data_IF_633886334558
#
_entry.id   IF_633886334558
#
_cell.length_a   1.000
_cell.length_b   1.000
_cell.length_c   1.000
_cell.angle_alpha   90.00
_cell.angle_beta   90.00
_cell.angle_gamma   90.00
#
_symmetry.space_group_name_H-M   'P 1'
#
loop_
_entity.id
_entity.type
_entity.pdbx_description
1 polymer ?
#
# COMPACT_ATOMS: atom_id res chain seq x y z
N UNK A 1 -18.36 7.63 24.81
CA UNK A 1 -19.44 8.00 23.44
C UNK A 1 -18.43 8.87 22.26
N UNK A 2 -18.06 7.87 21.37
CA UNK A 2 -17.46 8.34 20.29
C UNK A 2 -17.74 9.53 19.19
N UNK A 3 -17.49 10.91 19.81
CA UNK A 3 -17.69 11.80 19.21
C UNK A 3 -17.31 11.46 17.80
N UNK A 4 -18.30 11.66 16.86
CA UNK A 4 -18.44 11.24 15.89
C UNK A 4 -17.78 13.15 15.03
N UNK A 5 -16.90 12.70 14.62
CA UNK A 5 -15.76 14.27 14.35
C UNK A 5 -16.31 14.90 12.88
N UNK A 6 -17.30 13.97 12.18
CA UNK A 6 -18.06 14.42 11.00
C UNK A 6 -19.37 14.76 11.57
N UNK A 7 -19.79 15.41 12.52
CA UNK A 7 -21.20 15.99 12.74
C UNK A 7 -21.29 16.63 11.36
N UNK A 8 -22.88 16.88 11.60
CA UNK A 8 -23.50 17.86 10.01
C UNK A 8 -22.96 19.21 10.08
N UNK A 9 -22.62 19.89 11.51
CA UNK A 9 -22.44 21.39 11.40
C UNK A 9 -20.61 21.13 11.13
N UNK A 10 -19.74 20.42 11.57
CA UNK A 10 -18.51 20.35 11.09
C UNK A 10 -18.30 20.20 9.66
N UNK A 11 -19.43 19.39 9.30
CA UNK A 11 -18.86 19.17 7.98
C UNK A 11 -19.54 20.48 6.87
N UNK A 12 -20.35 21.29 7.62
CA UNK A 12 -21.05 22.59 7.20
C UNK A 12 -19.94 23.33 6.86
N UNK A 13 -19.34 23.74 7.93
CA UNK A 13 -17.89 24.66 8.05
C UNK A 13 -17.01 24.28 7.77
N UNK A 14 -16.75 22.85 7.11
CA UNK A 14 -15.74 22.63 6.02
C UNK A 14 -16.38 23.19 4.69
N UNK A 15 -17.42 22.43 4.18
CA UNK A 15 -17.91 22.69 2.92
C UNK A 15 -17.92 24.51 2.73
N UNK A 16 -18.29 25.13 3.61
CA UNK A 16 -18.32 26.80 4.04
C UNK A 16 -16.98 27.37 3.37
N UNK A 17 -16.11 26.52 3.96
CA UNK A 17 -14.59 27.10 3.94
C UNK A 17 -13.92 26.87 2.85
N UNK A 18 -14.12 25.59 1.72
CA UNK A 18 -13.01 24.94 1.09
C UNK A 18 -13.95 25.07 -0.42
N UNK A 19 -15.22 24.49 -0.39
CA UNK A 19 -16.47 23.93 -1.28
C UNK A 19 -16.37 24.58 -2.59
N UNK A 20 -16.31 26.17 -2.52
CA UNK A 20 -16.52 27.25 -3.39
C UNK A 20 -15.60 27.41 -4.29
N UNK A 21 -14.08 26.83 -3.89
CA UNK A 21 -13.16 26.46 -4.21
C UNK A 21 -12.71 25.39 -4.96
N UNK A 22 -13.32 24.23 -4.58
CA UNK A 22 -12.58 23.19 -4.82
C UNK A 22 -12.73 22.50 -6.84
N UNK A 23 -14.14 23.53 -7.16
CA UNK A 23 -14.53 23.04 -8.79
C UNK A 23 -14.91 24.53 -9.23
N UNK A 24 -14.29 26.03 -9.55
CA UNK A 24 -14.34 27.30 -9.61
C UNK A 24 -15.23 27.13 -10.83
N UNK A 25 -14.70 26.34 -11.90
CA UNK A 25 -15.51 26.42 -13.35
C UNK A 25 -17.32 25.88 -13.31
N UNK A 26 -17.73 25.43 -12.24
CA UNK A 26 -18.62 24.76 -11.97
C UNK A 26 -19.67 25.64 -11.19
N UNK A 27 -18.89 26.66 -10.88
CA UNK A 27 -19.78 27.61 -9.80
C UNK A 27 -20.25 28.01 -8.86
N UNK A 28 -21.33 28.27 -8.32
CA UNK A 28 -21.82 28.23 -6.80
C UNK A 28 -22.39 26.51 -6.32
N UNK A 29 -21.94 26.48 -5.48
CA UNK A 29 -22.54 24.88 -4.71
C UNK A 29 -23.77 25.54 -4.48
N UNK A 30 -24.76 24.81 -4.98
CA UNK A 30 -26.64 24.42 -4.25
C UNK A 30 -26.92 23.79 -3.13
N UNK A 31 -25.98 22.89 -3.00
CA UNK A 31 -26.51 22.00 -1.81
C UNK A 31 -25.34 20.55 -1.70
N UNK A 32 -25.07 19.70 -1.09
CA UNK A 32 -24.59 18.44 -0.90
C UNK A 32 -25.46 17.83 0.09
N UNK A 33 -24.58 16.57 0.26
CA UNK A 33 -24.92 15.17 0.31
C UNK A 33 -23.87 14.43 1.03
N UNK A 34 -24.09 13.65 2.42
CA UNK A 34 -23.30 12.64 3.33
C UNK A 34 -23.40 11.35 2.72
N UNK A 35 -22.86 10.89 2.02
CA UNK A 35 -23.01 9.46 1.19
C UNK A 35 -22.28 8.45 2.36
N UNK A 36 -21.42 8.39 3.09
CA UNK A 36 -21.11 7.54 3.79
C UNK A 36 -19.95 7.87 4.59
N UNK A 37 -19.60 7.71 5.95
CA UNK A 37 -18.70 7.38 6.96
C UNK A 37 -18.13 6.67 7.17
N UNK A 38 -17.03 6.24 7.30
CA UNK A 38 -15.44 5.40 7.58
C UNK A 38 -14.93 5.54 8.53
N UNK A 39 -14.89 5.01 9.70
CA UNK A 39 -13.62 5.39 10.55
C UNK A 39 -12.06 4.13 10.82
N UNK A 40 -11.21 4.25 10.51
CA UNK A 40 -10.17 3.80 10.06
C UNK A 40 -9.29 3.79 11.41
N UNK A 41 -8.18 3.04 11.27
CA UNK A 41 -7.11 3.01 12.48
C UNK A 41 -6.88 4.54 12.94
N UNK A 42 -6.55 5.21 11.68
CA UNK A 42 -5.64 6.42 12.07
C UNK A 42 -6.37 7.50 11.28
N UNK A 43 -7.44 7.17 10.72
CA UNK A 43 -7.81 8.25 9.59
C UNK A 43 -9.45 8.25 9.80
N UNK A 44 -9.86 9.32 9.91
CA UNK A 44 -11.88 9.59 9.53
C UNK A 44 -12.21 9.54 7.87
N UNK A 45 -12.94 8.74 7.48
CA UNK A 45 -13.10 9.11 6.01
C UNK A 45 -14.94 9.64 5.82
N UNK A 46 -15.20 10.76 5.33
CA UNK A 46 -16.49 11.16 4.79
C UNK A 46 -16.42 11.37 3.24
N UNK A 47 -17.02 10.76 2.55
CA UNK A 47 -17.79 10.59 1.18
C UNK A 47 -18.73 11.58 1.62
N UNK A 48 -19.10 12.44 0.80
CA UNK A 48 -20.00 13.38 -0.19
C UNK A 48 -19.77 13.73 -1.47
N UNK A 49 -21.45 14.28 -1.63
CA UNK A 49 -21.41 14.58 -3.12
C UNK A 49 -22.07 15.93 -3.14
N UNK A 50 -21.41 16.89 -3.99
CA UNK A 50 -21.92 18.22 -3.88
C UNK A 50 -22.60 18.20 -5.47
N UNK A 51 -23.73 18.89 -5.09
CA UNK A 51 -24.71 19.91 -6.15
C UNK A 51 -24.21 20.77 -6.98
N UNK A 52 -23.75 20.99 -8.15
CA UNK A 52 -23.90 22.43 -8.52
C UNK A 52 -24.98 22.34 -9.63
N UNK A 53 -25.00 23.53 -10.17
CA UNK A 53 -26.51 23.89 -11.33
C UNK A 53 -26.77 22.73 -11.95
N UNK A 54 -25.46 22.63 -12.63
CA UNK A 54 -25.50 21.67 -14.30
C UNK A 54 -24.68 20.39 -13.91
N UNK A 55 -24.08 20.05 -12.66
CA UNK A 55 -23.25 18.94 -12.33
C UNK A 55 -23.05 18.08 -11.11
N UNK A 56 -23.12 17.18 -10.44
CA UNK A 56 -22.62 16.68 -9.67
C UNK A 56 -21.19 16.31 -9.71
N UNK A 57 -20.66 16.46 -8.47
CA UNK A 57 -18.86 15.90 -8.27
C UNK A 57 -19.15 15.16 -6.84
N UNK A 58 -18.28 14.03 -6.68
CA UNK A 58 -18.54 13.16 -5.71
C UNK A 58 -17.01 13.23 -4.68
N UNK A 59 -16.93 13.71 -3.57
CA UNK A 59 -15.72 14.00 -3.09
C UNK A 59 -15.40 13.27 -1.84
N UNK A 60 -14.03 13.20 -1.49
CA UNK A 60 -13.63 11.90 -0.14
C UNK A 60 -12.92 13.08 0.68
N UNK A 61 -13.29 13.25 1.90
CA UNK A 61 -12.78 13.97 3.08
C UNK A 61 -11.80 12.70 3.92
N UNK A 62 -10.95 12.84 4.27
CA UNK A 62 -9.43 12.09 4.68
C UNK A 62 -9.39 12.77 6.04
N UNK A 63 -9.71 12.50 7.36
CA UNK A 63 -9.03 13.65 8.52
C UNK A 63 -8.34 12.38 8.89
N UNK A 64 -7.23 13.01 9.71
CA UNK A 64 -5.61 12.29 10.18
C UNK A 64 -6.42 12.28 11.61
N UNK A 65 -6.03 11.15 12.48
CA UNK A 65 -6.38 11.39 13.95
C UNK A 65 -4.86 10.99 14.76
N UNK A 66 -4.34 12.49 14.77
CA UNK A 66 -2.90 12.30 14.86
C UNK A 66 -3.16 11.97 16.74
N UNK A 67 -3.95 11.92 17.41
CA UNK A 67 -4.10 11.40 18.69
C UNK A 67 -3.40 9.78 18.92
N UNK A 68 -3.75 8.85 17.83
CA UNK A 68 -3.66 7.68 17.46
C UNK A 68 -2.59 6.70 16.94
N UNK A 69 -1.57 8.24 16.50
CA UNK A 69 -0.20 7.78 16.31
C UNK A 69 0.77 8.51 17.02
N UNK A 70 1.75 7.42 17.66
CA UNK A 70 2.65 7.80 18.83
C UNK A 70 4.18 7.64 17.44
N UNK A 71 4.44 8.21 17.45
CA UNK A 71 6.02 8.98 17.50
C UNK A 71 5.64 10.05 16.27
N UNK A 72 7.23 10.33 15.97
CA UNK A 72 7.50 11.83 15.67
C UNK A 72 7.65 11.78 14.12
N UNK A 73 6.95 10.72 13.24
CA UNK A 73 6.77 11.12 11.75
C UNK A 73 5.46 11.06 11.23
N UNK A 74 4.15 11.93 12.06
CA UNK A 74 3.27 12.51 11.85
C UNK A 74 3.04 12.68 10.36
N UNK A 75 1.91 12.04 9.57
CA UNK A 75 1.91 12.48 8.25
C UNK A 75 1.75 13.65 8.15
N UNK A 76 2.08 14.75 7.33
CA UNK A 76 1.81 16.35 7.03
C UNK A 76 0.56 15.82 6.08
N UNK A 77 -0.49 16.58 6.44
CA UNK A 77 -1.82 16.99 5.60
C UNK A 77 -1.33 17.42 4.01
N UNK A 78 -0.81 18.43 4.21
CA UNK A 78 0.08 19.26 3.10
C UNK A 78 1.62 18.59 2.48
N UNK A 79 1.88 17.63 3.37
CA UNK A 79 3.13 16.91 2.53
C UNK A 79 2.42 16.16 1.58
N UNK A 80 1.52 15.10 1.85
CA UNK A 80 0.52 13.99 1.20
C UNK A 80 -0.32 15.15 -0.14
N UNK A 81 -0.71 15.62 0.75
CA UNK A 81 -1.80 16.87 -1.10
C UNK A 81 -0.23 17.35 -1.75
N UNK A 82 0.66 17.74 -1.24
CA UNK A 82 1.51 18.15 -2.48
C UNK A 82 2.34 16.88 -3.31
N UNK A 83 2.98 16.25 -2.65
CA UNK A 83 2.87 14.59 -3.99
C UNK A 83 2.27 14.47 -4.32
N UNK A 84 0.87 14.58 -4.12
CA UNK A 84 -0.39 13.76 -4.68
C UNK A 84 -0.77 14.92 -6.04
N UNK A 85 -0.61 15.86 -5.76
CA UNK A 85 -0.76 16.67 -6.48
C UNK A 85 0.31 17.21 -7.73
N UNK A 86 1.76 16.62 -7.23
CA UNK A 86 2.68 16.47 -8.43
C UNK A 86 2.44 15.28 -8.88
N UNK A 87 2.35 13.94 -8.56
CA UNK A 87 1.96 13.11 -8.98
C UNK A 87 0.78 12.92 -10.20
N UNK A 88 -0.10 13.41 -9.79
CA UNK A 88 -1.36 13.44 -10.48
C UNK A 88 -0.95 14.11 -11.63
N UNK A 89 -0.71 15.04 -11.97
CA UNK A 89 0.09 15.92 -12.92
C UNK A 89 0.90 15.22 -13.69
N UNK A 90 1.76 14.58 -13.71
CA UNK A 90 2.73 13.86 -13.92
C UNK A 90 2.26 12.50 -14.67
N UNK A 91 1.07 11.94 -14.05
CA UNK A 91 0.40 10.71 -14.73
C UNK A 91 -0.76 11.11 -15.37
N UNK A 92 -0.70 12.22 -16.08
CA UNK A 92 -1.74 12.71 -16.65
C UNK A 92 -1.42 12.18 -18.41
N UNK A 93 -0.32 11.85 -18.50
CA UNK A 93 -0.03 12.03 -19.49
C UNK A 93 0.38 10.02 -20.01
N UNK A 94 0.07 9.44 -18.86
CA UNK A 94 -0.12 8.08 -18.59
C UNK A 94 -1.39 7.20 -18.86
N UNK A 95 -1.55 6.87 -19.67
CA UNK A 95 -3.23 5.67 -19.91
C UNK A 95 -3.27 4.99 -19.14
N UNK A 96 -4.17 4.73 -18.45
CA UNK A 96 -4.32 3.15 -17.33
C UNK A 96 -4.01 4.00 -15.94
N UNK A 97 -3.27 4.35 -15.32
CA UNK A 97 -2.36 4.63 -14.37
C UNK A 97 -2.65 6.12 -14.03
N UNK A 98 -2.74 6.17 -12.53
CA UNK A 98 -2.70 7.34 -11.58
C UNK A 98 -2.58 7.12 -10.32
N UNK A 99 -2.77 8.65 -9.48
CA UNK A 99 -2.73 8.67 -7.71
C UNK A 99 -4.41 9.27 -8.07
N UNK A 100 -5.43 9.39 -7.06
CA UNK A 100 -6.27 9.25 -7.00
C UNK A 100 -5.73 11.54 -7.22
N UNK A 101 -7.11 12.14 -7.23
CA UNK A 101 -6.71 13.55 -7.75
C UNK A 101 -7.10 14.56 -6.41
N UNK A 102 -6.00 15.06 -5.72
CA UNK A 102 -5.98 15.77 -4.79
C UNK A 102 -6.91 17.38 -5.08
N UNK A 103 -7.82 17.90 -4.63
CA UNK A 103 -8.65 19.37 -4.28
C UNK A 103 -8.21 20.29 -3.34
N UNK A 104 -8.00 19.83 -2.46
CA UNK A 104 -7.64 20.92 -1.33
C UNK A 104 -7.16 19.67 -0.14
N UNK A 105 -6.45 20.97 0.83
CA UNK A 105 -5.73 20.55 2.11
C UNK A 105 -6.33 21.65 3.25
N UNK A 106 -6.66 20.90 4.51
CA UNK A 106 -7.16 21.89 5.26
C UNK A 106 -5.94 21.35 6.78
N UNK A 107 -4.94 22.10 6.53
CA UNK A 107 -3.68 21.63 8.16
C UNK A 107 -4.36 21.88 9.09
N UNK A 108 -4.73 23.32 9.62
CA UNK A 108 -5.52 23.40 10.69
C UNK A 108 -6.55 22.10 11.38
N UNK A 109 -6.80 21.55 10.44
CA UNK A 109 -8.26 20.53 10.19
C UNK A 109 -7.62 19.50 10.46
N UNK A 110 -6.89 19.01 10.29
CA UNK A 110 -5.72 17.45 9.63
C UNK A 110 -6.91 17.02 8.46
N UNK A 111 -7.23 17.62 7.42
CA UNK A 111 -8.05 17.06 6.21
C UNK A 111 -7.89 17.54 5.10
N UNK A 112 -7.16 16.00 3.92
CA UNK A 112 -7.33 16.02 2.91
C UNK A 112 -8.63 16.06 2.22
N UNK A 113 -8.74 16.56 1.25
CA UNK A 113 -9.93 16.69 0.07
C UNK A 113 -9.19 16.06 -1.00
N UNK A 114 -9.92 14.99 -1.85
CA UNK A 114 -9.87 14.34 -2.95
C UNK A 114 -11.21 14.40 -3.75
N UNK A 115 -10.73 14.02 -5.30
CA UNK A 115 -12.13 13.40 -5.79
C UNK A 115 -11.72 12.39 -5.90
N UNK A 116 -13.48 11.73 -5.59
CA UNK A 116 -13.82 10.49 -5.51
C UNK A 116 -13.98 9.38 -6.62
N UNK A 117 -13.21 8.28 -6.49
CA UNK A 117 -12.56 7.63 -7.83
C UNK A 117 -13.41 6.57 -7.75
N UNK A 118 -14.77 5.90 -7.92
CA UNK A 118 -16.06 5.10 -7.80
C UNK A 118 -14.77 3.53 -8.52
N UNK A 119 -14.46 2.58 -8.00
CA UNK A 119 -13.90 1.39 -8.12
C UNK A 119 -13.36 1.01 -7.04
N UNK A 120 -12.86 -0.71 -7.70
CA UNK A 120 -13.19 -1.42 -6.63
C UNK A 120 -11.52 -1.61 -6.13
N UNK A 121 -11.60 -2.39 -4.68
CA UNK A 121 -10.19 -2.17 -3.86
C UNK A 121 -9.38 -3.02 -4.74
N UNK A 122 -8.32 -3.23 -5.23
CA UNK A 122 -7.62 -4.65 -6.20
C UNK A 122 -7.17 -5.59 -5.36
N UNK A 123 -7.65 -5.59 -3.68
CA UNK A 123 -7.42 -7.02 -2.94
C UNK A 123 -8.78 -7.19 -2.51
N UNK A 124 -9.74 -6.92 -2.97
CA UNK A 124 -11.42 -7.40 -2.83
C UNK A 124 -11.34 -7.62 -3.94
N UNK A 125 -10.81 -8.07 -5.61
CA UNK A 125 -10.87 -8.59 -6.52
C UNK A 125 -9.90 -9.91 -6.39
N UNK A 126 -8.82 -9.35 -5.89
CA UNK A 126 -8.11 -10.49 -5.86
C UNK A 126 -8.71 -12.08 -4.76
N UNK A 127 -9.63 -11.32 -3.94
CA UNK A 127 -11.09 -12.41 -2.82
C UNK A 127 -12.29 -12.83 -4.36
N UNK A 128 -12.42 -11.89 -4.87
CA UNK A 128 -13.53 -12.05 -5.23
C UNK A 128 -13.59 -12.87 -6.72
N UNK A 129 -12.67 -12.22 -7.32
CA UNK A 129 -12.50 -12.45 -8.89
C UNK A 129 -11.23 -13.81 -9.38
N UNK A 130 -10.36 -13.88 -7.95
CA UNK A 130 -9.21 -14.78 -8.71
C UNK A 130 -9.65 -16.09 -7.89
N UNK A 131 -10.26 -16.13 -6.65
CA UNK A 131 -9.78 -17.17 -5.80
C UNK A 131 -10.87 -18.64 -6.51
N UNK A 132 -10.40 -19.75 -6.32
CA UNK A 132 -10.78 -20.99 -6.43
C UNK A 132 -10.98 -21.05 -7.63
N UNK A 133 -11.52 -20.77 -9.11
CA UNK A 133 -11.99 -20.98 -10.39
C UNK A 133 -11.90 -19.34 -11.22
N UNK A 134 -11.59 -18.82 -11.13
CA UNK A 134 -11.82 -17.76 -11.87
C UNK A 134 -12.10 -18.16 -13.42
N UNK A 135 -12.88 -17.38 -13.92
CA UNK A 135 -13.20 -17.10 -15.87
C UNK A 135 -11.72 -16.85 -16.54
N UNK A 136 -11.67 -16.93 -17.24
CA UNK A 136 -10.88 -16.70 -18.14
C UNK A 136 -10.76 -14.81 -18.41
N UNK A 137 -11.63 -13.97 -18.39
CA UNK A 137 -12.23 -12.81 -18.49
C UNK A 137 -11.75 -11.87 -17.27
N UNK A 138 -12.35 -12.30 -16.36
CA UNK A 138 -11.97 -11.76 -14.75
C UNK A 138 -10.31 -11.92 -14.31
N UNK A 139 -9.80 -13.22 -14.85
CA UNK A 139 -8.23 -13.79 -14.30
C UNK A 139 -7.89 -12.80 -15.44
N UNK A 140 -7.93 -12.37 -16.69
CA UNK A 140 -7.57 -11.16 -17.50
C UNK A 140 -7.43 -9.96 -16.87
N UNK A 141 -8.73 -9.45 -16.92
CA UNK A 141 -9.13 -8.21 -16.47
C UNK A 141 -8.02 -8.23 -15.04
N UNK A 142 -8.33 -9.32 -13.88
CA UNK A 142 -7.35 -8.94 -12.65
C UNK A 142 -5.80 -8.71 -13.19
N UNK A 143 -5.22 -9.45 -13.65
CA UNK A 143 -4.04 -9.96 -14.22
C UNK A 143 -3.56 -8.37 -14.82
N UNK A 144 -3.96 -7.72 -15.83
CA UNK A 144 -4.50 -6.46 -16.09
C UNK A 144 -3.75 -5.05 -15.18
N UNK A 145 -4.70 -5.57 -14.09
CA UNK A 145 -4.59 -4.23 -12.95
C UNK A 145 -3.13 -4.54 -12.50
N UNK A 146 -2.87 -5.66 -11.96
CA UNK A 146 -1.50 -5.67 -11.58
C UNK A 146 0.00 -5.78 -12.68
N UNK A 147 0.16 -5.61 -13.96
CA UNK A 147 0.94 -4.99 -15.19
C UNK A 147 0.69 -3.53 -14.50
N UNK A 148 -0.53 -3.05 -14.49
CA UNK A 148 -0.85 -1.42 -14.58
C UNK A 148 -0.17 -1.38 -12.98
N UNK A 149 -0.16 -1.98 -11.74
CA UNK A 149 0.37 -1.55 -10.63
C UNK A 149 1.60 -1.61 -10.55
N UNK A 150 2.66 -2.45 -11.43
CA UNK A 150 3.86 -2.71 -11.83
C UNK A 150 4.43 -1.35 -12.45
N UNK A 151 4.14 -0.88 -13.70
CA UNK A 151 3.70 -0.02 -14.39
C UNK A 151 3.60 1.16 -14.00
N UNK A 152 3.18 1.53 -12.71
CA UNK A 152 2.62 2.55 -11.55
C UNK A 152 4.38 2.98 -10.91
N UNK A 153 4.45 1.87 -10.32
CA UNK A 153 5.45 1.96 -9.48
C UNK A 153 7.08 2.26 -10.22
N UNK A 154 7.18 1.76 -11.73
CA UNK A 154 8.19 2.32 -12.53
C UNK A 154 8.10 4.06 -12.23
N UNK A 155 7.06 4.45 -13.21
CA UNK A 155 6.87 5.61 -13.31
C UNK A 155 6.64 6.71 -12.02
N UNK A 156 6.06 5.78 -10.84
CA UNK A 156 6.31 6.84 -9.58
C UNK A 156 7.79 6.87 -9.48
N UNK A 157 8.97 5.83 -9.17
CA UNK A 157 9.72 5.57 -9.15
C UNK A 157 10.60 6.50 -10.13
N UNK A 158 10.70 6.70 -11.13
CA UNK A 158 10.73 7.37 -12.06
C UNK A 158 11.04 9.32 -12.18
N UNK A 159 9.57 9.65 -11.31
CA UNK A 159 9.39 10.74 -11.56
C UNK A 159 9.84 11.42 -10.03
N UNK A 160 10.08 10.20 -9.61
CA UNK A 160 10.95 11.28 -8.02
C UNK A 160 11.70 10.53 -7.44
N UNK A 161 12.76 10.44 -8.47
CA UNK A 161 14.29 9.69 -8.51
C UNK A 161 14.68 11.13 -8.34
N UNK A 162 16.10 10.82 -7.39
CA UNK A 162 16.88 12.36 -7.08
C UNK A 162 18.13 12.13 -7.31
N UNK A 163 19.14 12.61 -7.48
CA UNK A 163 20.48 12.30 -7.87
C UNK A 163 21.40 12.33 -7.02
N UNK A 164 20.89 11.49 -5.84
CA UNK A 164 21.38 11.04 -4.56
C UNK A 164 21.70 9.77 -4.76
N UNK A 165 22.26 9.43 -3.64
CA UNK A 165 22.36 7.82 -3.78
C UNK A 165 22.13 7.33 -2.06
N UNK A 166 21.54 6.05 -1.74
CA UNK A 166 21.89 5.20 -0.47
C UNK A 166 23.09 4.12 -0.15
N UNK A 167 23.63 4.69 0.83
CA UNK A 167 24.79 3.21 0.98
C UNK A 167 23.68 2.06 1.22
N UNK A 168 24.33 1.20 0.93
CA UNK A 168 24.05 -0.18 0.45
C UNK A 168 25.03 -1.43 1.32
N UNK A 169 24.62 -0.99 2.62
CA UNK A 169 26.04 -2.07 3.31
C UNK A 169 25.31 -3.05 4.61
N UNK A 170 26.24 -4.08 4.64
CA UNK A 170 25.98 -5.31 5.19
C UNK A 170 25.00 -4.43 7.14
N UNK A 171 25.90 -3.88 7.71
CA UNK A 171 25.88 -3.51 8.80
C UNK A 171 24.36 -2.69 8.97
N UNK A 172 24.14 -1.78 7.99
CA UNK A 172 23.05 -1.15 7.66
C UNK A 172 21.59 -2.02 7.51
N UNK A 173 21.88 -3.03 6.68
CA UNK A 173 20.67 -3.64 6.37
C UNK A 173 20.61 -4.57 7.62
N UNK A 174 21.63 -5.36 8.36
CA UNK A 174 21.56 -6.01 9.94
C UNK A 174 20.39 -5.15 10.65
N UNK A 175 21.03 -3.83 11.10
CA UNK A 175 20.64 -2.83 12.02
C UNK A 175 19.33 -2.75 11.71
N UNK A 176 18.52 -2.80 10.37
CA UNK A 176 17.25 -2.68 9.63
C UNK A 176 16.33 -3.70 10.05
N UNK A 177 17.37 -4.73 10.12
CA UNK A 177 16.62 -6.41 10.16
C UNK A 177 16.39 -7.20 11.86
N UNK A 178 17.38 -6.82 12.36
CA UNK A 178 16.94 -7.44 14.17
C UNK A 178 15.89 -6.54 14.73
N UNK A 179 15.87 -5.59 14.46
CA UNK A 179 14.50 -5.21 15.22
C UNK A 179 13.18 -6.16 14.71
N UNK A 180 13.48 -5.96 13.63
CA UNK A 180 12.43 -7.25 12.84
C UNK A 180 12.07 -8.44 13.34
N UNK A 181 13.26 -9.02 13.13
CA UNK A 181 13.67 -10.75 13.59
C UNK A 181 13.11 -10.78 15.13
N UNK A 182 13.83 -10.12 15.68
CA UNK A 182 13.56 -9.82 17.32
C UNK A 182 11.96 -9.82 17.75
N UNK A 183 10.83 -9.06 16.76
CA UNK A 183 9.71 -8.99 17.05
C UNK A 183 8.71 -10.03 16.35
N UNK A 184 9.42 -11.03 15.34
CA UNK A 184 8.47 -11.97 14.83
C UNK A 184 8.82 -13.26 15.76
N UNK A 185 10.00 -12.93 16.98
CA UNK A 185 9.73 -14.48 17.67
C UNK A 185 8.54 -14.39 18.72
N UNK A 186 7.59 -13.42 18.60
CA UNK A 186 6.29 -13.72 19.28
C UNK A 186 5.27 -14.34 18.09
N UNK A 187 5.41 -14.31 17.31
CA UNK A 187 4.79 -15.36 15.82
C UNK A 187 5.28 -16.23 16.01
N UNK A 188 5.96 -17.18 16.46
CA UNK A 188 6.85 -18.17 16.84
C UNK A 188 7.98 -18.09 15.57
N UNK A 189 8.89 -17.11 14.99
CA UNK A 189 9.82 -17.39 14.56
C UNK A 189 10.93 -18.01 15.14
N UNK A 190 11.49 -19.32 15.30
CA UNK A 190 12.53 -20.05 16.43
C UNK A 190 14.12 -19.55 16.19
N UNK A 191 14.66 -18.83 17.20
CA UNK A 191 15.84 -18.50 17.24
C UNK A 191 16.63 -19.04 16.71
N UNK A 192 16.54 -20.77 16.42
CA UNK A 192 17.87 -21.14 15.42
C UNK A 192 17.72 -20.49 14.33
N UNK A 193 16.84 -20.25 13.79
CA UNK A 193 16.16 -19.56 12.06
C UNK A 193 17.23 -18.21 12.17
N UNK A 194 17.28 -17.58 13.21
CA UNK A 194 18.37 -16.42 13.72
C UNK A 194 19.34 -16.48 12.60
N UNK A 195 20.38 -17.37 13.40
CA UNK A 195 21.66 -17.59 12.66
C UNK A 195 21.18 -18.39 10.95
N UNK A 196 20.61 -18.76 10.55
CA UNK A 196 20.23 -18.95 8.86
C UNK A 196 20.38 -18.07 8.60
N UNK A 197 19.50 -16.88 8.72
CA UNK A 197 19.17 -15.67 8.23
C UNK A 197 20.55 -14.78 8.10
N UNK A 198 21.45 -14.80 9.43
CA UNK A 198 22.47 -14.14 9.24
C UNK A 198 23.33 -14.65 8.45
N UNK A 199 23.48 -16.13 7.87
CA UNK A 199 24.27 -16.75 7.44
C UNK A 199 23.89 -16.26 5.97
N UNK A 200 22.60 -16.22 5.65
CA UNK A 200 21.91 -15.79 4.12
C UNK A 200 22.47 -14.36 3.52
N UNK A 201 22.16 -14.01 4.83
CA UNK A 201 22.36 -12.28 4.92
C UNK A 201 24.15 -12.10 4.45
N UNK A 202 24.90 -12.69 5.15
CA UNK A 202 26.53 -12.84 5.00
C UNK A 202 26.69 -13.59 3.65
N UNK A 203 26.38 -14.25 3.03
CA UNK A 203 26.45 -14.81 1.70
C UNK A 203 26.30 -14.24 0.66
N UNK A 204 25.03 -13.32 0.95
CA UNK A 204 24.51 -12.81 -0.49
C UNK A 204 25.59 -11.72 0.11
N UNK A 205 26.07 -10.66 0.78
CA UNK A 205 26.90 -9.43 1.03
C UNK A 205 28.22 -9.46 0.10
N UNK A 206 28.50 -10.90 0.44
CA UNK A 206 30.10 -10.97 0.06
C UNK A 206 29.72 -11.39 -1.57
N UNK A 207 28.98 -11.56 -2.21
CA UNK A 207 28.46 -11.22 -4.03
C UNK A 207 28.05 -10.13 -4.29
N UNK A 208 27.46 -9.77 -3.43
CA UNK A 208 26.85 -7.92 -3.48
C UNK A 208 27.88 -7.26 -3.46
N UNK A 209 28.89 -7.04 -2.37
CA UNK A 209 30.03 -5.85 -1.78
C UNK A 209 28.90 -4.86 -1.37
N UNK A 210 30.00 -3.97 -0.78
CA UNK A 210 28.79 -2.46 -0.66
C UNK A 210 28.53 -1.88 -2.18
N UNK A 211 27.34 -1.11 -1.92
CA UNK A 211 26.94 -0.33 -3.28
C UNK A 211 26.42 0.90 -3.01
N UNK A 212 26.10 1.49 -3.99
CA UNK A 212 25.02 2.53 -3.94
C UNK A 212 24.27 2.43 -4.68
N UNK A 213 22.65 2.82 -4.04
CA UNK A 213 21.67 2.45 -4.36
C UNK A 213 20.73 3.88 -5.10
N UNK A 214 19.96 3.48 -6.01
CA UNK A 214 19.73 5.01 -6.73
C UNK A 214 18.34 5.47 -5.46
N UNK A 215 18.20 6.50 -5.07
CA UNK A 215 16.92 7.66 -4.09
C UNK A 215 15.96 7.85 -5.03
N UNK A 216 14.86 6.92 -4.72
CA UNK A 216 13.42 7.26 -5.56
C UNK A 216 12.70 7.37 -4.24
N UNK A 217 11.69 7.90 -4.84
CA UNK A 217 10.14 7.91 -3.62
C UNK A 217 9.60 6.86 -3.07
N UNK A 218 9.28 6.70 -1.77
CA UNK A 218 8.94 5.32 -1.52
C UNK A 218 7.50 5.63 -0.58
N UNK A 219 6.60 4.82 -0.89
CA UNK A 219 5.13 5.29 -0.92
C UNK A 219 4.91 4.46 0.51
N UNK A 220 5.70 3.97 1.14
CA UNK A 220 5.72 3.42 2.32
C UNK A 220 4.63 2.31 2.76
N UNK A 221 3.39 1.87 2.02
CA UNK A 221 2.38 1.17 2.29
C UNK A 221 2.10 1.12 1.08
N UNK A 222 3.01 0.36 -0.08
CA UNK A 222 2.33 0.12 -1.51
C UNK A 222 2.18 -0.87 -1.45
N UNK A 223 0.51 -1.22 -1.94
CA UNK A 223 -0.09 -3.13 -1.55
C UNK A 223 -1.01 -2.94 -2.00
N UNK A 224 -1.95 -3.93 -2.41
CA UNK A 224 -2.97 -4.44 -3.31
C UNK A 224 -4.27 -3.55 -2.67
N UNK A 225 -4.25 -3.46 -0.85
CA UNK A 225 -5.71 -2.79 -0.47
C UNK A 225 -5.53 -0.80 -0.29
N UNK A 226 -4.37 -0.57 -1.40
CA UNK A 226 -4.30 0.71 -1.40
C UNK A 226 -4.25 1.32 -2.78
N UNK A 227 -4.84 0.45 -3.66
CA UNK A 227 -5.13 0.25 -5.37
C UNK A 227 -6.62 -0.35 -5.31
N UNK A 228 -7.29 1.14 -5.96
CA UNK A 228 -8.38 1.36 -6.36
C UNK A 228 -8.43 0.61 -8.15
N UNK A 229 -9.10 0.08 -8.35
CA UNK A 229 -8.64 -0.36 -9.88
C UNK A 229 -10.73 -0.62 -10.87
N UNK A 230 -10.73 0.40 -12.20
CA UNK A 230 -11.93 0.34 -12.54
C UNK A 230 -11.46 -0.05 -13.79
N UNK A 231 -12.88 -0.48 -14.60
CA UNK A 231 -12.23 -1.17 -15.99
C UNK A 231 -11.29 -0.51 -16.99
N UNK A 232 -11.03 0.71 -16.99
CA UNK A 232 -10.41 1.72 -17.41
C UNK A 232 -8.56 2.17 -16.65
N UNK A 233 -9.06 2.33 -15.65
CA UNK A 233 -7.71 2.68 -14.87
C UNK A 233 -7.49 2.14 -13.61
N UNK A 234 -5.97 2.09 -13.35
CA UNK A 234 -5.99 2.16 -11.77
C UNK A 234 -5.88 3.25 -10.80
N UNK A 235 -5.99 3.44 -9.54
CA UNK A 235 -5.32 5.12 -9.12
C UNK A 235 -4.79 4.42 -7.46
N UNK A 236 -3.66 4.80 -7.34
CA UNK A 236 -3.20 4.46 -5.94
C UNK A 236 -3.49 5.84 -5.04
N UNK A 237 -3.55 5.51 -3.80
CA UNK A 237 -4.31 5.83 -2.37
C UNK A 237 -3.23 6.07 -1.78
N UNK A 238 -3.12 7.32 -0.58
CA UNK A 238 -1.95 6.77 0.62
C UNK A 238 -1.02 7.24 0.83
N UNK A 239 -0.72 8.21 0.31
CA UNK A 239 0.58 8.83 0.05
C UNK A 239 1.56 9.52 1.50
N UNK A 240 0.86 8.79 2.56
CA UNK A 240 0.83 9.58 3.82
C UNK A 240 2.33 9.62 4.38
N UNK A 241 2.93 8.27 3.93
CA UNK A 241 4.27 7.84 4.64
C UNK A 241 4.92 8.01 3.60
N UNK A 242 4.68 8.77 2.40
CA UNK A 242 5.58 9.27 1.65
C UNK A 242 7.06 9.62 1.77
N UNK A 243 8.12 9.35 1.67
CA UNK A 243 9.91 9.43 1.98
C UNK A 243 10.47 9.20 0.55
N UNK A 244 11.74 9.15 1.10
CA UNK A 244 12.69 8.77 0.02
C UNK A 244 13.88 7.74 0.58
N UNK A 245 13.27 6.55 -0.69
CA UNK A 245 14.41 5.30 -0.29
C UNK A 245 14.82 4.96 -1.54
N UNK A 246 15.44 3.44 -1.60
CA UNK A 246 15.39 2.51 -2.93
C UNK A 246 14.14 1.62 -3.50
N UNK A 247 14.66 1.53 -4.43
CA UNK A 247 13.31 1.27 -5.35
C UNK A 247 12.82 -0.11 -4.65
N UNK A 248 13.54 -1.30 -4.17
CA UNK A 248 13.37 -2.44 -3.71
C UNK A 248 12.60 -2.42 -2.41
N UNK A 249 12.38 -0.85 -1.72
CA UNK A 249 11.53 -1.28 -0.79
C UNK A 249 10.02 -1.59 -0.97
N UNK A 250 9.24 -0.63 -1.66
CA UNK A 250 7.92 -0.79 -2.14
C UNK A 250 8.01 -1.76 -3.36
N UNK A 251 8.82 -2.43 -3.96
CA UNK A 251 8.70 -3.51 -5.27
C UNK A 251 8.50 -4.58 -4.44
N UNK A 252 9.35 -4.81 -3.31
CA UNK A 252 9.37 -6.00 -2.93
C UNK A 252 8.43 -6.39 -1.41
N UNK A 253 7.64 -4.75 -1.23
CA UNK A 253 6.66 -4.75 -0.04
C UNK A 253 5.38 -5.39 -0.88
N UNK A 254 4.99 -5.22 -1.99
CA UNK A 254 3.92 -5.40 -2.61
C UNK A 254 3.38 -6.61 -3.47
N UNK A 255 5.24 -7.17 -3.75
CA UNK A 255 5.27 -8.77 -3.78
C UNK A 255 5.14 -9.83 -2.63
N UNK A 256 5.56 -8.71 -1.46
CA UNK A 256 5.58 -9.98 0.05
C UNK A 256 3.55 -9.78 0.21
N UNK A 257 3.39 -9.26 0.07
CA UNK A 257 1.56 -8.51 0.46
C UNK A 257 1.06 -9.54 -0.24
N UNK A 258 1.34 -10.02 -1.87
CA UNK A 258 0.92 -10.59 -2.61
C UNK A 258 0.74 -12.34 -2.58
N UNK A 259 2.03 -12.37 -1.87
CA UNK A 259 2.27 -13.56 -1.78
C UNK A 259 1.51 -14.12 -0.34
N UNK A 260 1.13 -12.85 0.47
CA UNK A 260 0.22 -13.37 1.75
C UNK A 260 -0.98 -14.13 1.11
N UNK A 261 -1.57 -12.99 -0.10
CA UNK A 261 -2.64 -14.29 -0.48
C UNK A 261 -3.22 -15.14 -0.30
N UNK A 262 -1.75 -16.38 -1.07
CA UNK A 262 -2.18 -18.00 -1.03
C UNK A 262 -2.65 -18.24 0.21
N UNK A 263 -2.42 -17.75 1.97
CA UNK A 263 -2.87 -18.06 3.16
C UNK A 263 -4.36 -17.79 2.69
N UNK A 264 -5.14 -17.56 1.87
CA UNK A 264 -6.53 -17.08 1.74
C UNK A 264 -7.39 -18.72 1.44
N UNK A 265 -7.94 -19.39 1.61
CA UNK A 265 -8.68 -20.63 1.73
C UNK A 265 -9.21 -20.66 -0.07
N UNK A 266 -8.69 -21.42 -0.83
CA UNK A 266 -9.38 -21.83 -2.16
C UNK A 266 -8.18 -20.63 -3.08
N UNK A 267 -7.14 -20.07 -2.79
CA UNK A 267 -6.23 -19.15 -3.38
C UNK A 267 -5.58 -20.25 -3.77
N UNK A 268 -5.16 -20.45 -5.67
CA UNK A 268 -4.29 -21.23 -5.35
C UNK A 268 -2.18 -20.55 -5.68
N UNK A 269 -1.54 -21.42 -5.92
CA UNK A 269 0.10 -21.02 -6.56
C UNK A 269 0.01 -20.17 -7.66
N UNK A 270 -0.78 -21.26 -8.73
CA UNK A 270 -0.96 -20.90 -9.87
C UNK A 270 -1.40 -19.58 -10.14
N UNK A 271 -3.04 -19.31 -9.49
CA UNK A 271 -3.20 -17.75 -9.65
C UNK A 271 -1.85 -16.89 -8.78
N UNK A 272 -1.74 -16.80 -7.83
CA UNK A 272 -1.09 -15.90 -7.49
C UNK A 272 0.16 -15.41 -8.04
N UNK A 273 0.73 -16.17 -8.72
CA UNK A 273 2.19 -16.34 -9.11
C UNK A 273 2.16 -15.86 -10.76
N UNK A 274 0.89 -15.91 -11.02
CA UNK A 274 0.23 -15.29 -12.75
C UNK A 274 0.61 -13.67 -12.61
N UNK A 275 -0.15 -13.22 -11.19
CA UNK A 275 -0.38 -11.87 -10.77
C UNK A 275 1.08 -11.56 -10.42
N UNK A 276 1.35 -11.93 -9.68
CA UNK A 276 3.09 -11.65 -9.55
C UNK A 276 4.08 -11.17 -10.73
N UNK A 277 3.80 -12.20 -11.58
CA UNK A 277 4.69 -12.20 -12.92
C UNK A 277 3.97 -11.42 -13.47
N UNK A 278 2.91 -10.56 -14.07
CA UNK A 278 2.24 -9.44 -14.27
C UNK A 278 2.61 -7.98 -13.64
N UNK A 279 2.69 -8.25 -12.75
CA UNK A 279 3.10 -7.02 -11.97
C UNK A 279 5.10 -6.93 -12.00
N UNK A 280 5.15 -7.70 -12.49
CA UNK A 280 7.22 -7.70 -12.34
C UNK A 280 7.25 -7.67 -14.23
N UNK A 281 6.16 -7.77 -14.61
CA UNK A 281 6.15 -7.62 -15.96
C UNK A 281 6.02 -5.60 -16.50
N UNK A 282 5.16 -5.63 -15.61
CA UNK A 282 4.65 -4.39 -15.58
C UNK A 282 6.12 -3.35 -15.48
N UNK A 283 6.67 -3.68 -13.88
CA UNK A 283 7.64 -2.66 -13.43
C UNK A 283 9.08 -2.90 -14.45
N UNK A 284 9.05 -4.07 -15.47
CA UNK A 284 10.23 -3.88 -16.00
C UNK A 284 11.60 -4.35 -15.07
N UNK A 285 11.98 -5.29 -14.25
CA UNK A 285 12.27 -5.59 -13.28
C UNK A 285 13.91 -6.32 -13.72
N UNK A 286 14.47 -6.24 -15.10
CA UNK A 286 15.31 -7.06 -15.81
C UNK A 286 16.67 -6.43 -15.18
N UNK A 287 16.77 -5.34 -14.92
CA UNK A 287 18.00 -5.23 -14.79
C UNK A 287 18.28 -4.53 -13.32
N UNK A 288 17.66 -5.37 -12.32
CA UNK A 288 17.66 -5.53 -10.82
C UNK A 288 19.05 -6.71 -10.51
N UNK A 289 19.13 -6.10 -9.55
CA UNK A 289 20.85 -7.19 -8.59
C UNK A 289 19.35 -8.20 -7.49
N UNK A 290 19.42 -9.56 -8.25
CA UNK A 290 18.80 -10.31 -7.68
C UNK A 290 19.19 -10.83 -5.63
N UNK A 291 20.08 -10.66 -6.01
CA UNK A 291 20.70 -10.57 -4.09
C UNK A 291 19.89 -9.32 -3.41
N UNK A 292 20.05 -8.63 -3.90
CA UNK A 292 19.81 -7.29 -3.05
C UNK A 292 18.03 -7.60 -2.82
N UNK A 293 17.54 -8.01 -3.72
CA UNK A 293 16.08 -8.30 -4.29
C UNK A 293 15.73 -9.13 -3.35
N UNK A 294 16.35 -10.56 -3.70
CA UNK A 294 16.17 -11.31 -2.11
C UNK A 294 16.32 -11.03 -0.81
N UNK A 295 16.96 -10.13 -0.48
CA UNK A 295 17.41 -9.20 0.87
C UNK A 295 16.01 -8.41 1.04
N UNK A 296 15.74 -7.97 0.17
CA UNK A 296 14.57 -6.70 0.56
C UNK A 296 13.29 -7.98 0.56
N UNK A 297 12.93 -8.83 -0.14
CA UNK A 297 12.23 -10.09 0.32
C UNK A 297 11.88 -9.89 1.63
N UNK A 298 13.07 -11.06 2.24
CA UNK A 298 13.16 -11.09 3.20
C UNK A 298 12.87 -10.11 4.22
N UNK A 299 13.52 -9.19 4.51
CA UNK A 299 12.96 -7.67 4.73
C UNK A 299 12.02 -7.59 5.08
N UNK A 300 11.29 -7.78 3.86
CA UNK A 300 9.92 -7.19 3.59
C UNK A 300 8.55 -8.18 4.01
N UNK A 301 9.41 -9.64 3.96
CA UNK A 301 8.26 -10.40 4.87
C UNK A 301 8.56 -10.25 6.04
N UNK A 302 9.62 -10.35 7.00
CA UNK A 302 9.34 -9.77 8.25
C UNK A 302 8.62 -8.57 8.82
N UNK A 303 8.93 -7.74 8.00
CA UNK A 303 7.90 -6.54 8.23
C UNK A 303 6.02 -6.83 8.15
N UNK A 304 5.69 -7.52 6.79
CA UNK A 304 4.61 -7.88 6.97
C UNK A 304 4.14 -8.94 8.06
N UNK A 305 4.95 -9.61 8.04
CA UNK A 305 4.68 -10.39 9.44
C UNK A 305 4.47 -10.34 10.71
N UNK A 306 4.85 -8.47 10.93
CA UNK A 306 4.89 -8.20 12.17
C UNK A 306 4.02 -7.15 12.21
N UNK A 307 3.19 -7.10 11.32
CA UNK A 307 1.87 -6.23 10.97
C UNK A 307 0.56 -6.89 11.08
N UNK A 308 0.62 -8.14 11.56
CA UNK A 308 -0.85 -9.09 11.09
C UNK A 308 -1.42 -8.21 12.71
N UNK A 309 -0.90 -8.01 13.35
CA UNK A 309 -1.88 -7.95 14.80
C UNK A 309 -2.50 -6.51 14.82
N UNK A 310 -1.72 -5.53 13.96
CA UNK A 310 -2.22 -3.94 13.80
C UNK A 310 -3.39 -4.03 13.75
N UNK A 311 -4.16 -4.75 12.48
CA UNK A 311 -5.65 -4.49 12.43
C UNK A 311 -6.60 -5.07 12.78
N UNK A 312 -6.55 -5.14 14.61
CA UNK A 312 -7.73 -5.25 15.16
C UNK A 312 -9.02 -4.21 14.94
N UNK A 313 -10.21 -5.14 14.71
CA UNK A 313 -10.91 -4.06 14.01
C UNK A 313 -11.31 -4.09 15.68
N UNK A 314 -11.91 -2.83 15.96
CA UNK A 314 -12.37 -2.50 17.07
C UNK A 314 -13.64 -3.10 17.50
N UNK A 315 -14.64 -3.56 16.44
CA UNK A 315 -16.28 -3.82 16.12
C UNK A 315 -16.47 -4.92 15.62
N UNK A 316 -15.90 -6.03 16.27
CA UNK A 316 -16.38 -7.11 15.45
C UNK A 316 -17.21 -8.33 16.62
N UNK A 317 -18.53 -8.88 15.77
CA UNK A 317 -19.44 -9.85 16.37
C UNK A 317 -18.90 -11.10 16.79
N UNK A 318 -18.86 -11.96 17.93
CA UNK A 318 -18.59 -13.01 18.20
C UNK A 318 -17.65 -13.97 17.05
N UNK A 319 -18.34 -14.61 15.71
CA UNK A 319 -18.18 -15.20 15.01
C UNK A 319 -17.43 -14.92 14.22
N UNK A 320 -17.07 -13.65 13.92
CA UNK A 320 -15.97 -12.33 13.29
C UNK A 320 -14.97 -12.75 13.44
N UNK A 321 -15.04 -12.87 15.22
CA UNK A 321 -13.71 -12.73 15.67
C UNK A 321 -13.06 -13.87 15.83
N UNK A 322 -13.50 -15.09 15.62
CA UNK A 322 -13.01 -16.66 15.56
C UNK A 322 -12.21 -16.51 13.89
N UNK A 323 -13.62 -16.01 13.15
CA UNK A 323 -13.03 -16.24 11.71
C UNK A 323 -11.15 -15.30 11.41
N UNK A 324 -11.47 -14.33 11.92
CA UNK A 324 -10.40 -13.42 11.90
C UNK A 324 -9.20 -14.02 12.83
N UNK A 325 -9.07 -14.72 13.82
CA UNK A 325 -8.15 -15.67 14.92
C UNK A 325 -8.12 -16.40 13.89
N UNK A 326 -8.29 -17.30 13.16
CA UNK A 326 -8.04 -18.55 11.78
C UNK A 326 -7.34 -17.64 11.10
N UNK A 327 -7.72 -16.71 9.88
CA UNK A 327 -7.51 -15.88 9.09
C UNK A 327 -5.99 -15.77 9.57
N UNK A 328 -5.70 -15.37 10.49
CA UNK A 328 -4.44 -14.50 11.28
C UNK A 328 -3.36 -15.80 11.48
N UNK A 329 -3.96 -16.83 11.99
CA UNK A 329 -3.55 -18.17 12.11
C UNK A 329 -2.60 -18.45 11.09
N UNK A 330 -3.74 -18.55 10.13
CA UNK A 330 -3.45 -19.23 8.87
C UNK A 330 -1.91 -18.59 8.32
N UNK A 331 -1.92 -17.28 8.19
CA UNK A 331 -1.05 -16.11 7.29
C UNK A 331 -0.31 -15.90 8.26
N UNK A 332 0.17 -16.29 9.89
CA UNK A 332 1.49 -16.08 10.53
C UNK A 332 1.75 -17.84 9.80
N UNK A 333 1.04 -18.96 10.13
CA UNK A 333 1.82 -20.43 9.36
C UNK A 333 2.11 -20.12 7.83
N UNK A 334 1.67 -19.22 7.11
CA UNK A 334 2.15 -19.13 5.99
C UNK A 334 3.47 -18.32 5.92
N UNK A 335 3.93 -17.17 6.32
CA UNK A 335 4.83 -16.48 6.50
C UNK A 335 6.40 -16.96 7.28
N UNK A 336 6.01 -17.94 8.16
CA UNK A 336 6.93 -18.66 8.79
C UNK A 336 7.25 -19.51 7.84
N UNK A 337 6.48 -20.32 7.02
CA UNK A 337 7.24 -21.41 6.31
C UNK A 337 7.51 -20.41 5.15
N UNK A 338 7.26 -19.73 4.57
CA UNK A 338 8.04 -18.78 3.03
C UNK A 338 8.94 -18.33 4.17
N UNK A 339 9.13 -17.50 4.71
CA UNK A 339 10.70 -17.34 5.54
C UNK A 339 11.47 -18.52 5.42
N UNK A 340 10.94 -19.92 6.07
CA UNK A 340 12.10 -21.04 5.85
C UNK A 340 12.46 -21.20 4.65
N UNK A 341 11.64 -21.28 3.64
CA UNK A 341 11.89 -21.85 2.10
C UNK A 341 12.93 -20.39 1.55
N UNK A 342 12.80 -19.02 1.92
CA UNK A 342 14.22 -18.61 1.61
C UNK A 342 15.52 -18.90 2.07
N UNK A 343 15.23 -19.14 3.13
CA UNK A 343 16.44 -19.54 3.97
C UNK A 343 16.60 -20.98 3.46
N UNK A 344 15.87 -21.57 3.06
CA UNK A 344 16.89 -23.47 2.65
C UNK A 344 17.03 -23.28 1.43
N UNK A 345 16.19 -22.69 0.22
CA UNK A 345 16.53 -22.26 -1.42
C UNK A 345 17.97 -21.71 -1.05
N UNK A 346 19.08 -22.69 -1.63
CA UNK A 346 20.29 -22.43 -1.81
C UNK A 346 20.48 -21.85 -3.05
N UNK A 347 19.37 -21.91 -3.99
CA UNK A 347 19.43 -21.30 -5.48
C UNK A 347 17.81 -21.25 -5.67
N UNK A 348 17.54 -20.25 -4.95
CA UNK A 348 15.94 -19.49 -5.92
C UNK A 348 16.55 -18.77 -6.95
N UNK A 349 16.49 -19.38 -7.92
CA UNK A 349 16.43 -18.53 -9.19
C UNK A 349 15.15 -18.58 -9.60
N UNK A 350 14.43 -17.19 -9.04
CA UNK A 350 13.19 -16.58 -9.80
C UNK A 350 12.98 -16.77 -11.34
N UNK A 351 12.40 -18.26 -11.82
CA UNK A 351 12.46 -18.68 -12.93
C UNK A 351 10.74 -17.62 -13.37
#
# INVERSE_FOLDING_TARGET
MCVSYYDEYYVKRIINKSGKDLYPSLGKLSSYEICGKEELVFSQICRMKLCYKESTKCIVLKKYLKEKRANDNQPSVEKEYNILYYLYQRFLSLEGINVIKPLAFLPEEDILITEEFVADKLNSLIVNDIRWIPSKEKKKQVKNYFSQCGRWLRYFQKFTKRDEFIPFSQDRYLENIEKKLASSIKYGLKKTFHKEIYRLIDNKFRRIGDQKLDLVGYHGDFAPWNVLASDKEIRVLDLDRFSYKNMYEDLTLFLCCLEGAKSIVGMTNKNINILKDAFVQGHDIEKMNHDIFDLYILKNTLKVLNRIDIYKNANTKSLDLLYEKYRKKRQIKFYLSYINNLIGNKNSKIK
#
